data_IF_952747300376
#
_entry.id   IF_952747300376
#
_cell.length_a   1.000
_cell.length_b   1.000
_cell.length_c   1.000
_cell.angle_alpha   90.00
_cell.angle_beta   90.00
_cell.angle_gamma   90.00
#
_symmetry.space_group_name_H-M   'P 1'
#
loop_
_entity.id
_entity.type
_entity.pdbx_description
1 polymer ?
#
# COMPACT_ATOMS: atom_id res chain seq x y z
N UNK A 1 5.06 13.42 -36.43
CA UNK A 1 4.79 12.51 -34.84
C UNK A 1 6.17 12.08 -34.48
N UNK A 2 6.63 10.51 -35.05
CA UNK A 2 7.86 9.65 -34.97
C UNK A 2 8.76 10.71 -35.07
N UNK A 3 9.10 11.63 -36.55
CA UNK A 3 10.00 12.15 -36.62
C UNK A 3 10.42 13.81 -35.56
N UNK A 4 9.24 14.10 -35.80
CA UNK A 4 9.51 15.06 -34.29
C UNK A 4 10.09 14.35 -32.71
N UNK A 5 9.35 13.36 -32.30
CA UNK A 5 9.96 12.62 -31.31
C UNK A 5 11.58 11.96 -31.08
N UNK A 6 11.49 11.53 -32.53
CA UNK A 6 13.41 11.31 -32.41
C UNK A 6 13.84 12.43 -32.54
N UNK A 7 13.79 13.59 -33.26
CA UNK A 7 14.79 14.40 -33.05
C UNK A 7 14.94 15.11 -31.84
N UNK A 8 13.57 15.19 -30.86
CA UNK A 8 13.22 15.82 -29.22
C UNK A 8 13.94 14.78 -28.20
N UNK A 9 14.11 13.21 -28.53
CA UNK A 9 14.72 12.22 -27.85
C UNK A 9 16.18 12.48 -27.98
N UNK A 10 16.58 12.41 -29.28
CA UNK A 10 18.04 13.02 -29.67
C UNK A 10 18.69 14.18 -28.82
N UNK A 11 17.84 15.23 -29.17
CA UNK A 11 18.28 16.36 -28.44
C UNK A 11 18.19 16.47 -27.27
N UNK A 12 17.40 15.89 -26.54
CA UNK A 12 17.23 16.19 -24.96
C UNK A 12 18.44 14.68 -24.28
N UNK A 13 18.58 13.69 -24.91
CA UNK A 13 19.83 12.81 -24.20
C UNK A 13 21.12 14.14 -24.95
N UNK A 14 21.29 15.00 -25.39
CA UNK A 14 22.47 15.82 -26.11
C UNK A 14 23.22 14.79 -27.26
N UNK A 15 22.67 14.45 -27.81
CA UNK A 15 23.23 13.20 -28.70
C UNK A 15 23.07 13.98 -30.32
N UNK A 16 24.04 13.33 -30.44
CA UNK A 16 24.68 14.17 -32.16
C UNK A 16 23.86 13.25 -33.43
N UNK A 17 23.60 13.06 -34.29
CA UNK A 17 22.84 12.28 -35.83
C UNK A 17 23.89 11.59 -35.93
N UNK A 18 25.37 11.10 -35.62
CA UNK A 18 26.37 10.63 -35.98
C UNK A 18 26.15 9.94 -35.00
N UNK A 19 26.47 9.89 -33.62
CA UNK A 19 25.94 9.49 -32.35
C UNK A 19 24.75 8.36 -32.39
N UNK A 20 23.61 8.51 -32.82
CA UNK A 20 22.72 7.90 -32.43
C UNK A 20 22.79 6.80 -34.05
N UNK A 21 23.17 7.36 -35.66
CA UNK A 21 23.73 6.40 -36.28
C UNK A 21 24.69 5.63 -36.09
N UNK A 22 25.63 5.85 -34.64
CA UNK A 22 26.76 4.71 -34.55
C UNK A 22 25.92 3.77 -33.39
N UNK A 23 25.45 4.13 -32.48
CA UNK A 23 24.36 3.35 -31.40
C UNK A 23 23.40 2.31 -32.45
N UNK A 24 22.80 2.59 -33.56
CA UNK A 24 22.22 1.71 -34.44
C UNK A 24 22.77 0.94 -35.50
N UNK A 25 24.30 1.27 -35.03
CA UNK A 25 25.26 0.44 -36.41
C UNK A 25 25.27 0.88 -37.22
N UNK A 26 25.01 1.98 -37.90
CA UNK A 26 24.94 2.55 -39.04
C UNK A 26 25.94 3.85 -39.17
N UNK A 27 27.18 3.61 -40.69
CA UNK A 27 28.13 4.62 -40.30
C UNK A 27 28.24 5.81 -40.96
N UNK A 28 26.70 5.92 -41.03
CA UNK A 28 26.52 7.87 -41.74
C UNK A 28 25.52 8.33 -41.54
N UNK A 29 25.24 9.41 -41.03
CA UNK A 29 24.10 10.59 -40.54
C UNK A 29 22.80 10.25 -41.32
N UNK A 30 22.74 10.13 -42.03
CA UNK A 30 22.32 10.72 -43.90
C UNK A 30 20.57 9.65 -43.20
N UNK A 31 20.52 8.29 -42.67
CA UNK A 31 19.19 7.38 -42.61
C UNK A 31 18.82 8.86 -41.34
N UNK A 32 19.13 8.82 -40.12
CA UNK A 32 18.98 9.51 -39.40
C UNK A 32 18.22 10.88 -39.56
N UNK A 33 18.83 11.70 -40.46
CA UNK A 33 18.61 12.87 -40.62
C UNK A 33 17.37 12.86 -41.48
N UNK A 34 16.83 11.85 -42.59
CA UNK A 34 15.86 11.65 -43.60
C UNK A 34 14.57 10.93 -42.06
N UNK A 35 15.12 10.31 -41.31
CA UNK A 35 14.19 10.12 -39.98
C UNK A 35 12.67 11.48 -39.58
N UNK A 36 14.51 11.87 -39.15
CA UNK A 36 13.93 13.75 -38.90
C UNK A 36 13.28 14.42 -39.29
N UNK A 37 13.46 14.34 -40.57
CA UNK A 37 12.66 14.97 -41.40
C UNK A 37 11.10 14.56 -41.84
N UNK A 38 11.33 13.52 -41.80
CA UNK A 38 9.47 12.98 -41.78
C UNK A 38 9.52 12.16 -43.07
N UNK A 39 10.87 12.06 -43.44
CA UNK A 39 11.21 11.73 -45.81
C UNK A 39 10.38 10.36 -45.75
N UNK A 40 11.21 9.52 -44.24
CA UNK A 40 11.52 8.01 -44.35
C UNK A 40 11.40 7.25 -42.62
N UNK A 41 10.34 6.39 -42.58
CA UNK A 41 10.61 5.35 -41.75
C UNK A 41 11.77 4.30 -41.61
N UNK A 42 12.08 3.65 -40.20
CA UNK A 42 12.90 2.80 -40.01
C UNK A 42 11.62 1.81 -40.50
N UNK A 43 12.83 0.46 -40.72
CA UNK A 43 11.79 -0.77 -40.33
C UNK A 43 11.64 -1.14 -38.81
N UNK A 44 10.62 -1.88 -38.71
CA UNK A 44 9.86 -2.40 -36.87
C UNK A 44 11.45 -2.79 -36.04
N UNK A 45 12.28 -3.31 -36.79
CA UNK A 45 13.50 -3.66 -35.54
C UNK A 45 14.64 -2.88 -35.34
N UNK A 46 14.54 -1.97 -36.43
CA UNK A 46 15.43 -0.68 -36.18
C UNK A 46 14.44 0.33 -35.35
N UNK A 47 13.25 0.22 -35.00
CA UNK A 47 12.52 1.30 -34.24
C UNK A 47 12.00 0.43 -32.74
N UNK A 48 12.69 -0.69 -32.91
CA UNK A 48 12.15 -1.00 -31.38
C UNK A 48 13.89 -0.88 -30.60
N UNK A 49 14.98 -0.88 -31.45
CA UNK A 49 16.35 -0.17 -31.12
C UNK A 49 16.73 1.12 -30.63
N UNK A 50 15.41 1.67 -31.81
CA UNK A 50 15.52 3.37 -31.34
C UNK A 50 14.45 3.48 -29.84
N UNK A 51 13.58 2.90 -29.73
CA UNK A 51 12.49 2.56 -28.40
C UNK A 51 13.49 1.82 -27.14
N UNK A 52 14.46 1.28 -27.58
CA UNK A 52 15.11 0.46 -26.31
C UNK A 52 16.29 1.55 -25.99
N UNK A 53 17.14 2.33 -26.96
CA UNK A 53 18.01 2.99 -27.08
C UNK A 53 17.61 4.50 -26.24
N UNK A 54 16.35 4.61 -26.48
CA UNK A 54 15.93 6.11 -25.57
C UNK A 54 14.92 6.12 -24.60
N UNK A 55 14.95 4.56 -24.31
CA UNK A 55 13.76 3.70 -23.04
C UNK A 55 12.89 4.69 -23.04
N UNK A 56 12.00 4.61 -24.43
CA UNK A 56 10.65 4.74 -24.66
C UNK A 56 9.79 3.83 -24.50
N UNK A 57 8.69 4.01 -24.79
CA UNK A 57 7.62 2.77 -25.40
C UNK A 57 7.41 3.34 -26.68
N UNK A 58 7.79 1.48 -27.45
CA UNK A 58 7.45 2.41 -29.62
C UNK A 58 5.79 2.78 -29.31
N UNK A 59 5.10 2.41 -29.00
CA UNK A 59 3.84 2.91 -29.21
C UNK A 59 3.61 4.49 -28.61
N UNK A 60 4.43 5.15 -27.42
CA UNK A 60 4.53 6.55 -27.00
C UNK A 60 5.25 6.78 -28.68
N UNK A 61 6.10 6.47 -28.85
CA UNK A 61 7.58 7.37 -30.02
C UNK A 61 6.87 7.25 -31.38
N UNK A 62 5.55 6.46 -31.15
CA UNK A 62 5.24 6.43 -32.83
C UNK A 62 3.65 7.40 -32.50
N UNK A 63 3.00 7.32 -31.69
CA UNK A 63 1.78 7.71 -31.31
C UNK A 63 1.37 9.32 -30.80
N UNK A 64 2.23 9.42 -29.47
CA UNK A 64 2.19 10.59 -28.93
C UNK A 64 3.22 11.68 -29.40
N UNK A 65 2.63 13.06 -28.60
CA UNK A 65 3.52 13.89 -29.14
C UNK A 65 4.57 14.08 -27.49
N UNK A 66 5.92 13.51 -27.49
CA UNK A 66 6.59 13.96 -26.69
C UNK A 66 6.82 15.00 -26.28
N UNK A 67 7.02 16.03 -26.77
CA UNK A 67 7.63 17.44 -26.63
C UNK A 67 7.11 18.18 -25.72
N UNK A 68 5.98 17.45 -25.66
CA UNK A 68 4.72 18.49 -24.68
C UNK A 68 4.29 17.69 -23.52
N UNK A 69 4.76 16.62 -22.79
CA UNK A 69 4.95 16.28 -21.73
C UNK A 69 5.69 16.93 -20.94
N UNK A 70 4.59 17.79 -20.36
CA UNK A 70 5.00 18.49 -18.53
C UNK A 70 4.19 17.48 -17.73
N UNK A 71 4.33 16.59 -17.65
CA UNK A 71 4.25 15.54 -16.93
C UNK A 71 5.73 14.96 -16.55
N UNK A 72 6.47 15.07 -15.76
CA UNK A 72 7.78 14.23 -15.40
C UNK A 72 7.63 12.92 -15.51
N UNK A 73 7.98 12.23 -16.98
CA UNK A 73 8.15 10.94 -16.94
C UNK A 73 10.12 10.95 -16.96
N UNK A 74 10.43 11.05 -15.44
CA UNK A 74 11.38 10.45 -15.00
C UNK A 74 12.15 9.47 -16.03
N UNK A 75 13.93 9.85 -16.34
CA UNK A 75 14.00 8.54 -16.71
C UNK A 75 13.57 6.91 -16.47
N UNK A 76 12.82 6.37 -16.94
CA UNK A 76 11.74 5.13 -16.76
C UNK A 76 12.86 3.84 -15.97
N UNK A 77 13.84 4.01 -14.81
CA UNK A 77 14.80 2.72 -14.94
C UNK A 77 14.50 1.78 -14.83
N UNK A 78 14.35 1.37 -15.73
CA UNK A 78 13.67 -0.36 -15.78
C UNK A 78 13.97 -1.49 -14.87
N UNK A 79 13.36 -1.30 -13.89
CA UNK A 79 13.88 -2.68 -12.80
C UNK A 79 13.96 -3.66 -12.99
N UNK A 80 13.78 -4.32 -13.80
CA UNK A 80 14.60 -5.57 -14.38
C UNK A 80 16.61 -5.01 -14.88
N UNK A 81 16.52 -4.01 -15.34
CA UNK A 81 17.47 -3.48 -15.77
C UNK A 81 18.45 -3.80 -14.35
N UNK A 82 18.00 -3.05 -13.85
CA UNK A 82 18.84 -2.62 -12.24
C UNK A 82 18.80 -3.99 -11.65
N UNK A 83 17.89 -4.53 -11.31
CA UNK A 83 17.83 -5.66 -10.96
C UNK A 83 18.85 -6.68 -11.52
N UNK A 84 19.00 -6.82 -12.43
CA UNK A 84 20.17 -7.31 -13.51
C UNK A 84 21.76 -7.01 -13.42
N UNK A 85 21.76 -5.58 -13.19
CA UNK A 85 23.08 -5.25 -12.80
C UNK A 85 23.55 -4.79 -11.27
N UNK A 86 22.38 -5.81 -10.23
CA UNK A 86 22.38 -6.02 -8.79
C UNK A 86 23.75 -7.47 -8.56
N UNK A 87 24.57 -7.56 -7.62
CA UNK A 87 24.96 -8.88 -6.78
C UNK A 87 23.96 -9.69 -6.13
N UNK A 88 23.99 -11.05 -6.16
CA UNK A 88 23.32 -12.32 -5.78
C UNK A 88 22.67 -11.83 -4.21
N UNK A 89 23.84 -11.26 -2.88
CA UNK A 89 22.85 -10.48 -1.86
C UNK A 89 22.01 -9.44 -2.11
N UNK A 90 22.45 -8.68 -3.05
CA UNK A 90 21.66 -7.38 -3.42
C UNK A 90 19.74 -7.48 -3.98
N UNK A 91 20.29 -8.98 -5.22
CA UNK A 91 19.14 -9.48 -6.02
C UNK A 91 17.90 -10.43 -4.57
N UNK A 92 18.82 -10.48 -3.53
CA UNK A 92 17.64 -11.16 -2.64
C UNK A 92 17.12 -10.30 -1.88
N UNK A 93 17.76 -9.41 -1.73
CA UNK A 93 17.35 -8.35 -0.75
C UNK A 93 16.14 -7.75 -1.47
N UNK A 94 16.00 -7.15 -3.00
CA UNK A 94 15.62 -6.76 -3.56
C UNK A 94 14.40 -7.27 -4.15
N UNK A 95 14.33 -8.93 -3.90
CA UNK A 95 12.94 -10.10 -4.76
C UNK A 95 12.66 -9.88 -3.09
N UNK A 96 12.97 -10.36 -2.09
CA UNK A 96 12.26 -10.52 -0.98
C UNK A 96 11.10 -8.64 -0.33
N UNK A 97 11.81 -7.41 -0.46
CA UNK A 97 11.57 -6.28 -0.66
C UNK A 97 10.40 -6.49 -1.52
N UNK A 98 10.51 -6.59 -2.41
CA UNK A 98 8.94 -6.51 -3.74
C UNK A 98 8.18 -7.61 -3.59
N UNK A 99 8.40 -9.14 -2.89
CA UNK A 99 7.33 -9.85 -2.72
C UNK A 99 6.74 -9.44 -1.82
N UNK A 100 7.31 -8.99 -0.66
CA UNK A 100 7.14 -8.01 0.55
C UNK A 100 5.54 -6.84 0.43
N UNK A 101 6.21 -6.59 -0.26
CA UNK A 101 5.03 -5.16 -0.83
C UNK A 101 4.22 -5.42 -1.61
N UNK A 102 4.12 -6.57 -2.55
CA UNK A 102 3.06 -7.21 -3.19
C UNK A 102 2.25 -8.14 -2.46
N UNK A 103 2.96 -9.17 -1.72
CA UNK A 103 1.67 -9.38 -0.31
C UNK A 103 0.92 -8.52 0.49
N UNK A 104 2.08 -7.45 0.88
CA UNK A 104 0.95 -5.99 1.37
C UNK A 104 0.05 -5.76 0.70
N UNK A 105 0.68 -5.22 -0.77
CA UNK A 105 -0.44 -4.84 -1.59
C UNK A 105 -1.92 -5.52 -2.06
N UNK A 106 -1.67 -6.93 -1.52
CA UNK A 106 -2.52 -7.99 -1.83
C UNK A 106 -3.48 -7.64 -0.99
N UNK A 107 -2.93 -7.67 0.66
CA UNK A 107 -3.70 -7.60 1.62
C UNK A 107 -4.54 -6.19 1.82
N UNK A 108 -3.47 -5.04 0.76
CA UNK A 108 -4.30 -4.15 0.97
C UNK A 108 -5.84 -4.34 0.10
N UNK A 109 -5.48 -4.93 -0.72
CA UNK A 109 -6.83 -4.94 -1.83
C UNK A 109 -7.77 -6.25 -0.83
N UNK A 110 -7.20 -7.11 0.14
CA UNK A 110 -8.67 -7.43 1.11
C UNK A 110 -8.90 -6.29 1.95
N UNK A 111 -8.29 -5.19 2.19
CA UNK A 111 -8.86 -4.30 2.96
C UNK A 111 -8.94 -2.78 2.34
N UNK A 112 -9.18 -2.62 1.01
CA UNK A 112 -9.47 -1.82 0.20
C UNK A 112 -10.73 -2.01 0.06
N UNK A 113 -11.96 -1.25 0.62
CA UNK A 113 -12.98 -1.09 0.11
C UNK A 113 -13.16 -0.24 -1.13
N UNK A 114 -13.33 -1.05 -2.07
CA UNK A 114 -14.34 -0.42 -3.51
C UNK A 114 -15.26 0.49 -2.93
N UNK A 115 -15.15 1.47 -3.47
CA UNK A 115 -16.13 2.69 -3.03
C UNK A 115 -17.57 2.03 -3.16
N UNK A 116 -18.32 1.60 -2.24
CA UNK A 116 -19.37 1.05 -2.52
C UNK A 116 -20.03 1.90 -3.26
N UNK A 117 -20.35 1.32 -4.60
CA UNK A 117 -21.75 1.61 -5.16
C UNK A 117 -22.70 1.73 -4.22
N UNK A 118 -23.16 2.61 -3.69
CA UNK A 118 -24.46 3.23 -2.95
C UNK A 118 -25.74 1.68 -2.16
N UNK A 119 -25.39 0.74 -3.01
CA UNK A 119 -25.69 -0.60 -2.76
C UNK A 119 -25.05 -1.58 -1.84
N UNK A 120 -24.14 -1.35 -1.10
CA UNK A 120 -22.78 -1.88 -0.61
C UNK A 120 -22.51 -1.38 0.66
N UNK A 121 -22.78 -0.80 1.32
CA UNK A 121 -23.01 -0.44 2.47
C UNK A 121 -23.86 -0.73 3.47
N UNK A 122 -23.80 -0.74 5.10
CA UNK A 122 -24.61 -1.08 6.05
C UNK A 122 -24.67 -0.17 7.02
N UNK A 123 -25.88 0.45 7.64
CA UNK A 123 -25.87 1.32 9.06
C UNK A 123 -25.68 0.90 10.21
N UNK A 124 -25.15 1.17 11.34
CA UNK A 124 -24.91 -0.04 12.01
C UNK A 124 -24.89 0.80 13.62
N UNK A 125 -25.37 0.50 14.40
CA UNK A 125 -25.06 1.57 15.95
C UNK A 125 -24.15 1.00 16.31
N UNK A 126 -22.93 1.79 16.93
CA UNK A 126 -21.40 1.89 17.49
C UNK A 126 -22.29 1.32 19.03
N UNK A 127 -21.47 0.89 19.68
CA UNK A 127 -21.59 0.41 21.63
C UNK A 127 -20.52 1.55 22.20
N UNK A 128 -19.97 2.39 21.00
CA UNK A 128 -18.67 3.01 21.80
C UNK A 128 -17.59 3.14 21.04
N UNK A 129 -16.24 4.17 21.83
CA UNK A 129 -14.82 3.83 21.00
C UNK A 129 -13.77 2.99 21.68
N UNK A 130 -13.00 2.87 20.87
CA UNK A 130 -11.94 2.04 21.82
C UNK A 130 -10.50 2.69 21.62
N UNK A 131 -10.14 3.33 22.47
CA UNK A 131 -8.80 3.89 22.26
C UNK A 131 -7.51 2.94 21.94
N UNK A 132 -6.74 3.17 21.30
CA UNK A 132 -5.49 2.80 20.60
C UNK A 132 -3.83 3.39 21.38
N UNK A 133 -4.77 4.03 22.44
CA UNK A 133 -2.87 4.48 23.03
C UNK A 133 -3.24 5.11 24.02
N UNK A 134 -4.06 6.73 24.97
CA UNK A 134 -3.89 6.96 25.86
C UNK A 134 -5.10 6.96 26.92
N UNK A 135 -5.81 5.62 26.70
CA UNK A 135 -7.21 5.49 27.34
C UNK A 135 -7.98 6.75 27.03
N UNK A 136 -9.53 6.18 26.86
CA UNK A 136 -10.41 6.76 26.85
C UNK A 136 -11.48 6.31 27.69
N UNK A 137 -12.02 7.33 28.17
CA UNK A 137 -12.97 7.27 29.69
C UNK A 137 -14.01 6.81 29.04
N UNK A 138 -14.42 5.50 29.29
CA UNK A 138 -15.53 5.72 28.45
C UNK A 138 -17.30 6.51 29.55
N UNK A 139 -17.47 7.64 28.68
CA UNK A 139 -19.17 8.27 28.98
C UNK A 139 -20.34 7.35 28.91
N UNK A 140 -20.53 6.99 30.17
CA UNK A 140 -21.99 6.35 30.34
C UNK A 140 -23.04 6.99 30.13
N UNK A 141 -22.83 8.04 29.66
CA UNK A 141 -23.86 8.82 28.92
C UNK A 141 -23.68 9.00 27.59
N UNK A 142 -22.75 8.15 26.49
CA UNK A 142 -22.43 8.58 25.01
C UNK A 142 -23.98 7.75 24.08
N UNK A 143 -24.38 8.69 23.72
CA UNK A 143 -25.90 8.26 23.40
C UNK A 143 -24.94 7.46 22.15
N UNK A 144 -25.90 6.19 22.15
CA UNK A 144 -25.33 5.27 20.31
C UNK A 144 -25.50 6.10 18.98
N UNK A 145 -24.73 5.98 18.48
CA UNK A 145 -24.34 7.01 16.85
C UNK A 145 -24.01 5.68 15.92
N UNK A 146 -24.50 5.92 14.81
CA UNK A 146 -24.49 5.14 13.70
C UNK A 146 -23.35 5.79 13.17
N UNK A 147 -22.60 4.58 12.52
CA UNK A 147 -21.60 4.75 11.48
C UNK A 147 -22.24 3.58 10.20
N UNK A 148 -21.78 4.23 9.06
CA UNK A 148 -21.71 3.46 7.84
C UNK A 148 -20.95 2.77 7.76
N UNK A 149 -20.88 1.06 7.66
CA UNK A 149 -19.74 0.53 7.08
C UNK A 149 -19.82 -0.28 6.10
N UNK A 150 -18.70 -0.77 5.43
CA UNK A 150 -18.90 -1.86 4.04
C UNK A 150 -19.79 -2.61 4.65
N UNK A 151 -20.97 -3.46 3.55
CA UNK A 151 -20.88 -5.01 3.92
C UNK A 151 -19.92 -5.55 3.44
N UNK A 152 -19.62 -7.12 3.37
CA UNK A 152 -20.70 -7.69 4.79
C UNK A 152 -20.60 -7.36 5.50
N UNK A 153 -21.30 -6.98 7.07
CA UNK A 153 -21.11 -7.30 8.32
C UNK A 153 -21.08 -8.17 8.89
N UNK A 154 -19.99 -9.21 10.03
CA UNK A 154 -20.91 -10.39 10.30
C UNK A 154 -21.97 -10.54 10.81
N UNK A 155 -22.96 -11.18 10.82
CA UNK A 155 -24.24 -11.83 10.75
C UNK A 155 -24.17 -11.83 12.56
N UNK A 156 -23.30 -12.55 13.01
CA UNK A 156 -23.48 -12.90 14.63
C UNK A 156 -22.26 -11.86 15.77
N UNK A 157 -21.82 -10.59 15.44
CA UNK A 157 -20.45 -9.97 16.75
C UNK A 157 -22.26 -9.67 17.60
N UNK A 158 -21.16 -9.37 18.68
CA UNK A 158 -21.91 -8.70 19.98
C UNK A 158 -21.70 -7.38 20.04
N UNK A 159 -20.83 -7.13 19.73
CA UNK A 159 -20.18 -5.54 19.91
C UNK A 159 -20.11 -5.10 18.68
N UNK A 160 -19.76 -3.91 18.57
CA UNK A 160 -18.95 -3.00 16.87
C UNK A 160 -18.54 -1.74 17.98
N UNK A 161 -17.25 -1.51 17.86
CA UNK A 161 -16.31 -0.66 18.36
C UNK A 161 -16.02 0.25 16.99
N UNK A 162 -16.05 1.79 17.11
CA UNK A 162 -15.26 2.48 16.76
C UNK A 162 -13.57 3.01 17.25
N UNK A 163 -12.38 2.57 16.38
CA UNK A 163 -11.08 2.84 16.98
C UNK A 163 -11.00 3.79 16.79
N UNK A 164 -10.23 4.52 17.69
CA UNK A 164 -9.56 5.83 17.66
C UNK A 164 -8.09 5.72 17.90
N UNK A 165 -7.08 6.14 17.35
CA UNK A 165 -5.75 5.88 17.28
C UNK A 165 -5.18 4.84 16.42
N UNK A 166 -3.36 4.67 16.48
CA UNK A 166 -2.88 3.92 15.77
C UNK A 166 -2.06 3.20 16.85
N UNK A 167 -2.24 2.47 17.63
CA UNK A 167 -1.60 1.64 18.82
C UNK A 167 -1.30 0.05 17.75
N UNK A 168 -2.73 -0.11 17.38
CA UNK A 168 -3.14 -1.59 16.45
C UNK A 168 -2.37 -1.47 14.92
N UNK A 169 -1.94 -0.47 14.27
CA UNK A 169 -1.67 -0.23 13.34
C UNK A 169 -0.85 -1.43 12.86
N UNK A 170 -0.37 -1.81 11.76
CA UNK A 170 -0.94 -1.56 10.66
C UNK A 170 -2.09 -2.33 9.90
N UNK A 171 -2.68 -3.60 10.81
CA UNK A 171 -3.70 -4.27 10.94
C UNK A 171 -5.37 -3.50 11.33
N UNK A 172 -5.29 -2.69 12.04
CA UNK A 172 -6.20 -1.70 12.26
C UNK A 172 -6.08 -0.25 12.42
N UNK A 173 -6.29 0.64 11.85
CA UNK A 173 -6.64 1.90 11.89
C UNK A 173 -7.28 2.70 12.35
N UNK A 174 -6.92 4.01 12.56
CA UNK A 174 -7.57 5.01 13.07
C UNK A 174 -9.03 5.04 12.62
N UNK A 175 -9.94 5.40 13.03
CA UNK A 175 -11.38 5.69 12.53
C UNK A 175 -12.24 4.57 12.12
N UNK A 176 -11.43 3.15 11.62
CA UNK A 176 -11.79 1.94 11.20
C UNK A 176 -13.04 1.37 12.51
N UNK A 177 -14.18 0.86 11.74
CA UNK A 177 -14.90 -0.26 12.83
C UNK A 177 -14.45 -1.35 13.49
N UNK A 178 -14.48 -1.79 14.26
CA UNK A 178 -13.60 -3.52 15.04
C UNK A 178 -15.50 -4.15 15.52
N UNK A 179 -15.81 -5.55 14.72
CA UNK A 179 -16.61 -6.16 15.45
C UNK A 179 -16.10 -7.07 16.29
N UNK A 180 -16.87 -7.31 17.57
CA UNK A 180 -16.13 -8.09 18.56
C UNK A 180 -17.17 -8.97 18.95
N UNK A 181 -16.72 -10.68 19.46
CA UNK A 181 -17.59 -11.58 19.70
C UNK A 181 -17.31 -11.87 21.04
N UNK A 182 -17.98 -11.98 21.89
CA UNK A 182 -18.16 -11.91 23.21
C UNK A 182 -18.10 -14.05 23.37
N UNK A 183 -16.93 -14.12 23.42
CA UNK A 183 -16.20 -15.45 23.91
C UNK A 183 -16.07 -16.50 25.41
N UNK A 184 -16.39 -17.64 25.39
CA UNK A 184 -16.04 -18.14 26.88
C UNK A 184 -15.13 -17.90 27.41
N UNK A 185 -13.92 -18.59 26.86
CA UNK A 185 -12.41 -18.48 27.13
C UNK A 185 -11.56 -17.69 25.89
N UNK A 186 -10.94 -16.91 26.04
CA UNK A 186 -9.33 -16.89 25.51
C UNK A 186 -8.41 -17.20 25.39
N UNK A 187 -7.77 -16.88 24.45
CA UNK A 187 -6.38 -17.47 24.14
C UNK A 187 -5.12 -16.60 23.77
N UNK A 188 -3.83 -17.07 24.24
CA UNK A 188 -2.71 -16.10 23.79
C UNK A 188 -2.73 -15.89 22.10
N UNK A 189 -2.35 -14.73 22.19
CA UNK A 189 -2.25 -13.93 20.51
C UNK A 189 -3.58 -13.67 20.19
N UNK A 190 -4.73 -13.49 20.76
CA UNK A 190 -5.99 -13.27 20.22
C UNK A 190 -5.86 -11.35 20.26
N UNK A 191 -6.46 -10.85 19.14
CA UNK A 191 -7.01 -9.40 19.32
C UNK A 191 -8.64 -9.31 19.90
N UNK A 192 -7.75 -8.64 21.64
CA UNK A 192 -9.15 -8.84 22.59
C UNK A 192 -9.45 -7.10 22.58
N UNK A 193 -11.09 -6.60 22.97
CA UNK A 193 -11.61 -5.62 23.12
C UNK A 193 -11.50 -6.12 24.81
N UNK A 194 -10.84 -4.94 25.74
CA UNK A 194 -10.87 -4.87 26.76
C UNK A 194 -10.87 -3.82 27.99
N UNK A 195 -11.73 -3.93 28.62
CA UNK A 195 -11.53 -2.48 29.73
C UNK A 195 -10.88 -2.47 31.23
N UNK A 196 -9.66 -1.83 31.28
CA UNK A 196 -8.24 -1.74 32.42
C UNK A 196 -8.42 -0.60 32.75
N UNK A 197 -7.87 -0.12 33.81
CA UNK A 197 -8.48 1.13 34.65
C UNK A 197 -8.94 2.42 33.66
N UNK A 198 -10.61 1.92 33.74
CA UNK A 198 -11.69 2.74 32.83
C UNK A 198 -11.63 3.25 31.65
N UNK A 199 -10.11 2.75 30.98
CA UNK A 199 -10.12 2.30 29.78
C UNK A 199 -10.58 1.46 29.09
N UNK A 200 -10.70 1.74 27.78
CA UNK A 200 -11.24 0.53 26.80
C UNK A 200 -10.25 0.45 25.41
N UNK A 201 -9.83 -0.72 25.23
CA UNK A 201 -8.70 -0.83 24.55
C UNK A 201 -8.82 -2.55 23.34
N UNK A 202 -8.05 -1.83 22.35
CA UNK A 202 -8.38 -2.89 21.28
C UNK A 202 -6.81 -3.17 21.05
N UNK A 203 -6.51 -4.42 21.54
CA UNK A 203 -4.72 -5.12 21.98
C UNK A 203 -4.76 -6.24 21.37
N UNK A 204 -3.41 -7.08 21.37
CA UNK A 204 -3.14 -8.47 21.28
C UNK A 204 -3.30 -9.00 22.27
N UNK A 205 -3.90 -9.88 23.02
CA UNK A 205 -3.57 -10.51 24.48
C UNK A 205 -2.60 -11.31 24.14
N UNK A 206 -1.34 -10.92 25.31
CA UNK A 206 -0.32 -12.18 25.43
C UNK A 206 -0.20 -12.00 26.85
N UNK A 207 -0.47 -13.87 26.77
CA UNK A 207 0.01 -14.49 28.84
C UNK A 207 0.98 -15.52 28.82
N UNK A 208 1.96 -14.73 29.64
CA UNK A 208 2.86 -15.29 30.34
C UNK A 208 2.34 -17.08 31.15
N UNK A 209 3.33 -17.79 31.10
CA UNK A 209 3.43 -19.07 31.76
C UNK A 209 3.03 -18.83 33.41
N UNK A 210 3.54 -17.90 33.80
CA UNK A 210 2.96 -17.52 35.03
C UNK A 210 1.77 -16.63 35.22
N UNK A 211 1.05 -16.55 34.55
CA UNK A 211 -0.51 -16.14 34.09
C UNK A 211 -0.18 -14.96 33.91
N UNK A 212 0.49 -14.00 34.06
CA UNK A 212 -0.20 -12.61 33.45
C UNK A 212 -0.15 -12.24 32.50
N UNK A 213 -1.23 -11.16 32.02
CA UNK A 213 -1.46 -10.80 31.53
C UNK A 213 -0.99 -9.70 30.50
N UNK A 214 -0.39 -9.69 29.47
CA UNK A 214 -0.05 -8.19 28.73
C UNK A 214 -1.31 -8.18 27.59
N UNK A 215 -1.10 -6.28 27.48
CA UNK A 215 -2.35 -6.08 26.59
C UNK A 215 -0.94 -5.66 25.17
N UNK A 216 -0.88 -6.33 24.55
CA UNK A 216 0.30 -5.87 23.63
C UNK A 216 -0.47 -4.75 22.25
N UNK A 217 0.43 -4.04 22.01
CA UNK A 217 0.60 -3.02 21.02
C UNK A 217 0.68 -3.59 19.65
N UNK A 218 0.18 -3.74 18.07
CA UNK A 218 0.68 -3.69 17.07
C UNK A 218 1.93 -3.16 16.43
N UNK A 219 1.45 -1.50 16.54
CA UNK A 219 2.39 -0.70 16.33
C UNK A 219 3.55 -0.19 17.42
N UNK A 220 4.98 -0.70 17.09
CA UNK A 220 5.71 -0.81 17.58
C UNK A 220 6.31 0.99 18.71
N UNK A 221 5.85 1.75 17.99
CA UNK A 221 5.39 2.98 18.86
C UNK A 221 4.64 3.83 20.06
N UNK A 222 3.90 2.34 20.05
CA UNK A 222 3.07 2.30 21.41
C UNK A 222 3.58 1.54 22.56
N UNK A 223 3.34 1.99 23.96
CA UNK A 223 3.98 1.02 25.03
C UNK A 223 3.12 -0.07 25.15
N UNK A 224 2.72 -1.23 25.18
CA UNK A 224 2.04 -2.39 25.69
C UNK A 224 2.03 -2.32 27.37
N UNK A 225 0.62 -2.66 27.25
CA UNK A 225 0.16 -2.83 28.87
C UNK A 225 -0.05 -3.58 29.56
N UNK A 226 0.65 -3.89 30.66
CA UNK A 226 0.87 -4.83 31.71
C UNK A 226 -0.53 -4.86 32.50
N UNK A 227 -1.14 -6.02 32.69
CA UNK A 227 -2.32 -5.96 33.56
C UNK A 227 -0.83 -6.15 35.55
N UNK A 228 -2.18 -5.21 36.31
CA UNK A 228 -1.64 -5.49 37.47
C UNK A 228 -2.88 -6.67 38.16
N UNK A 229 -2.61 -7.73 38.87
CA UNK A 229 -3.27 -8.70 39.96
C UNK A 229 -4.03 -7.78 40.48
N UNK A 230 -3.97 -7.04 41.05
CA UNK A 230 -4.47 -5.79 41.66
C UNK A 230 -6.29 -5.18 41.30
N UNK A 231 -5.73 -4.84 39.82
CA UNK A 231 -7.00 -4.28 38.90
C UNK A 231 -7.43 -5.15 38.11
N UNK A 232 -8.62 -5.36 38.64
CA UNK A 232 -8.95 -6.43 37.87
C UNK A 232 -9.62 -6.10 35.90
N UNK A 233 -9.00 -6.76 35.14
CA UNK A 233 -9.46 -6.15 33.70
C UNK A 233 -10.52 -6.92 33.42
N UNK A 234 -12.00 -6.47 32.18
CA UNK A 234 -12.78 -6.66 32.46
C UNK A 234 -12.09 -6.98 30.57
N UNK A 235 -12.43 -8.06 30.22
CA UNK A 235 -12.61 -8.56 29.10
C UNK A 235 -13.84 -9.02 28.21
N UNK A 236 -14.20 -7.77 27.08
CA UNK A 236 -15.44 -8.02 26.37
C UNK A 236 -15.51 -8.87 25.28
N UNK A 237 -14.63 -9.47 24.48
CA UNK A 237 -14.55 -10.56 23.53
C UNK A 237 -13.23 -10.20 22.68
N UNK A 238 -13.61 -10.68 21.85
CA UNK A 238 -12.15 -11.28 20.88
C UNK A 238 -13.15 -10.44 19.69
N UNK A 239 -11.70 -9.90 18.31
CA UNK A 239 -12.24 -9.06 17.13
C UNK A 239 -12.46 -10.35 16.08
N UNK A 240 -13.21 -9.92 15.34
CA UNK A 240 -13.25 -10.56 14.06
C UNK A 240 -12.05 -10.54 13.40
N UNK A 241 -11.40 -11.47 13.08
CA UNK A 241 -9.79 -11.42 12.11
C UNK A 241 -10.16 -11.49 10.29
#
# INVERSE_FOLDING_TARGET
MFSDNLKYLREKNNMSQIELATKLGRKSTSSISEWEKGKYQPKAGVLSDIAHIFNVNLDDLMNKDLRNENEVSSPKLDVLSIFNQLNLKRRRAVLKFAVKQLDEQRQENKNVITFPNKHNTTTIDVDGVLSAGVGEYLDDNSEPFSVTVPAPVPDNYDYAFKINGSSMEPYYHDGQVVFIKKVGQYRDGQTVAAIYDGCAYLKRLAVDDDGYATLVSLNPDYPNVRIDDKEGMKLLGVAFS
#
